data_IF_872922158807
#
_entry.id   IF_872922158807
#
_cell.length_a   1.000
_cell.length_b   1.000
_cell.length_c   1.000
_cell.angle_alpha   90.00
_cell.angle_beta   90.00
_cell.angle_gamma   90.00
#
_symmetry.space_group_name_H-M   'P 1'
#
loop_
_entity.id
_entity.type
_entity.pdbx_description
1 polymer ?
#
# COMPACT_ATOMS: atom_id res chain seq x y z
N UNK A 1 -33.58 34.98 -3.40
CA UNK A 1 -33.02 33.64 -4.21
C UNK A 1 -31.95 33.38 -3.61
N UNK A 2 -31.79 32.26 -2.78
CA UNK A 2 -30.90 31.54 -1.96
C UNK A 2 -30.47 30.28 -3.07
N UNK A 3 -29.18 30.62 -3.64
CA UNK A 3 -28.42 29.58 -4.18
C UNK A 3 -27.82 28.55 -3.49
N UNK A 4 -28.82 27.61 -3.60
CA UNK A 4 -27.99 26.16 -2.62
C UNK A 4 -27.08 25.84 -3.55
N UNK A 5 -25.50 25.70 -3.19
CA UNK A 5 -24.59 24.60 -4.04
C UNK A 5 -25.02 23.16 -3.62
N UNK A 6 -25.66 22.38 -4.77
CA UNK A 6 -25.46 21.18 -4.19
C UNK A 6 -23.96 20.75 -3.78
N UNK A 7 -23.96 19.45 -3.23
CA UNK A 7 -22.57 19.10 -2.34
C UNK A 7 -22.00 18.42 -3.40
N UNK A 8 -20.56 18.81 -3.46
CA UNK A 8 -19.75 18.08 -4.43
C UNK A 8 -19.15 16.72 -4.41
N UNK A 9 -20.03 15.81 -3.66
CA UNK A 9 -20.73 14.18 -3.57
C UNK A 9 -20.35 13.41 -4.64
N UNK A 10 -20.53 13.95 -5.96
CA UNK A 10 -20.86 13.27 -7.10
C UNK A 10 -19.78 12.63 -7.67
N UNK A 11 -18.82 13.43 -7.86
CA UNK A 11 -17.37 12.74 -8.78
C UNK A 11 -16.08 11.86 -8.29
N UNK A 12 -16.00 12.27 -6.54
CA UNK A 12 -15.55 11.39 -5.95
C UNK A 12 -16.50 10.02 -5.40
N UNK A 13 -17.65 10.24 -5.36
CA UNK A 13 -18.17 8.67 -5.15
C UNK A 13 -17.89 7.82 -6.42
N UNK A 14 -17.76 8.48 -7.51
CA UNK A 14 -17.57 7.29 -8.50
C UNK A 14 -16.30 7.22 -8.76
N UNK A 15 -15.38 7.58 -7.86
CA UNK A 15 -13.72 6.65 -7.73
C UNK A 15 -13.61 5.59 -7.42
N UNK A 16 -14.55 5.51 -5.96
CA UNK A 16 -14.18 4.21 -5.22
C UNK A 16 -15.13 3.21 -5.84
N UNK A 17 -15.21 1.78 -5.91
CA UNK A 17 -15.33 0.95 -6.64
C UNK A 17 -16.00 -0.25 -5.87
N UNK A 18 -16.80 -0.86 -5.43
CA UNK A 18 -17.62 -1.97 -4.76
C UNK A 18 -16.40 -3.28 -4.48
N UNK A 19 -15.98 -3.72 -5.84
CA UNK A 19 -14.71 -4.89 -5.51
C UNK A 19 -13.68 -4.96 -6.32
N UNK A 20 -12.85 -5.69 -6.39
CA UNK A 20 -11.72 -5.77 -7.53
C UNK A 20 -11.85 -6.35 -8.62
N UNK A 21 -13.06 -6.72 -9.21
CA UNK A 21 -12.89 -7.17 -10.53
C UNK A 21 -14.34 -5.86 -11.44
N UNK A 22 -15.08 -4.80 -10.40
CA UNK A 22 -15.08 -3.84 -10.79
C UNK A 22 -13.74 -2.62 -11.34
N UNK A 23 -13.20 -3.01 -10.40
CA UNK A 23 -11.37 -2.04 -9.92
C UNK A 23 -10.55 -2.49 -11.40
N UNK A 24 -10.69 -3.45 -11.82
CA UNK A 24 -9.88 -4.08 -12.90
C UNK A 24 -10.88 -3.98 -14.75
N UNK A 25 -12.38 -4.08 -14.36
CA UNK A 25 -13.16 -3.94 -15.48
C UNK A 25 -12.91 -2.54 -15.62
N UNK A 26 -13.10 -1.07 -14.82
CA UNK A 26 -12.79 0.09 -15.35
C UNK A 26 -11.11 0.18 -15.86
N UNK A 27 -10.32 -0.40 -15.03
CA UNK A 27 -8.82 -0.09 -16.31
C UNK A 27 -8.86 -0.67 -17.34
N UNK A 28 -9.34 -1.52 -17.65
CA UNK A 28 -9.09 -2.35 -19.36
C UNK A 28 -8.97 -1.78 -20.00
N UNK A 29 -9.41 -0.88 -20.65
CA UNK A 29 -8.65 0.39 -21.33
C UNK A 29 -7.38 1.09 -20.82
N UNK A 30 -7.01 1.39 -20.07
CA UNK A 30 -5.76 2.06 -19.35
C UNK A 30 -5.14 0.28 -19.33
N UNK A 31 -5.38 -0.18 -19.34
CA UNK A 31 -4.88 -1.80 -19.03
C UNK A 31 -3.99 -2.16 -20.75
N UNK A 32 -4.81 -2.10 -21.68
CA UNK A 32 -4.64 -2.16 -23.30
C UNK A 32 -3.31 -1.56 -23.46
N UNK A 33 -3.79 0.31 -23.00
CA UNK A 33 -2.75 1.04 -23.78
C UNK A 33 -1.26 0.71 -22.74
N UNK A 34 -1.00 0.53 -21.56
CA UNK A 34 0.27 0.62 -20.50
C UNK A 34 0.77 -0.74 -20.58
N UNK A 35 0.12 -2.17 -20.94
CA UNK A 35 0.81 -3.10 -20.75
C UNK A 35 0.98 -3.59 -19.57
N UNK A 36 1.01 -3.37 -18.31
CA UNK A 36 1.19 -2.85 -16.69
C UNK A 36 0.72 -2.11 -16.41
N UNK A 37 -0.11 -2.17 -15.67
CA UNK A 37 -0.70 -1.38 -14.57
C UNK A 37 -0.22 -1.94 -12.73
N UNK A 38 0.55 -0.79 -12.28
CA UNK A 38 0.64 -0.52 -10.68
C UNK A 38 -0.58 -0.13 -9.83
N UNK A 39 -0.87 -1.12 -9.15
CA UNK A 39 -2.08 -1.25 -7.42
C UNK A 39 -1.21 -0.55 -6.43
N UNK A 40 -1.20 0.61 -6.24
CA UNK A 40 -1.37 0.70 -4.66
C UNK A 40 -1.49 0.06 -3.67
N UNK A 41 -0.90 -0.56 -2.74
CA UNK A 41 -1.44 -1.11 -1.59
C UNK A 41 -1.42 -0.66 -0.22
N UNK A 42 -2.66 -0.13 0.55
CA UNK A 42 -2.57 0.41 1.86
C UNK A 42 -3.81 0.01 2.76
N UNK A 43 -2.94 0.00 3.86
CA UNK A 43 -3.53 -1.13 5.09
C UNK A 43 -3.01 -0.42 6.57
N UNK A 44 -3.63 -0.94 7.28
CA UNK A 44 -2.89 -1.06 8.96
C UNK A 44 -1.89 -1.63 8.88
N UNK A 45 -1.00 -0.85 9.64
CA UNK A 45 0.01 -1.72 9.98
C UNK A 45 0.07 -2.72 11.80
N UNK A 46 -1.13 -1.53 12.36
CA UNK A 46 -0.89 -2.27 13.94
C UNK A 46 -1.84 -3.37 13.85
N UNK A 47 -3.14 -3.55 13.69
CA UNK A 47 -3.76 -4.39 13.78
C UNK A 47 -4.26 -5.21 12.59
N UNK A 48 -4.13 -6.90 12.73
CA UNK A 48 -4.83 -7.70 11.70
C UNK A 48 -5.27 -9.03 12.23
N UNK A 49 -5.65 -10.17 11.31
CA UNK A 49 -6.43 -11.28 11.61
C UNK A 49 -6.12 -12.01 10.51
N UNK A 50 -6.12 -13.69 10.37
CA UNK A 50 -5.83 -14.25 9.30
C UNK A 50 -6.71 -13.89 8.45
N UNK A 51 -8.01 -13.86 8.20
CA UNK A 51 -8.88 -13.42 7.33
C UNK A 51 -8.71 -12.08 6.75
N UNK A 52 -8.16 -10.70 7.37
CA UNK A 52 -7.44 -9.78 6.49
C UNK A 52 -6.09 -10.06 5.84
N UNK A 53 -5.34 -11.13 6.23
CA UNK A 53 -4.27 -11.20 5.50
C UNK A 53 -4.67 -12.36 4.35
N UNK A 54 -5.62 -13.14 4.47
CA UNK A 54 -6.34 -13.51 3.20
C UNK A 54 -6.71 -12.81 2.22
N UNK A 55 -7.44 -12.03 2.91
CA UNK A 55 -7.65 -10.96 1.76
C UNK A 55 -6.51 -9.84 0.92
N UNK A 56 -5.85 -9.49 1.64
CA UNK A 56 -4.79 -8.98 1.29
C UNK A 56 -3.95 -9.92 0.26
N UNK A 57 -4.01 -11.59 0.43
CA UNK A 57 -2.65 -12.41 -0.12
C UNK A 57 -3.84 -12.60 -1.53
N UNK A 58 -5.24 -12.69 -1.30
CA UNK A 58 -6.36 -13.01 -2.59
C UNK A 58 -6.07 -11.29 -3.47
N UNK A 59 -6.23 -10.70 -2.97
CA UNK A 59 -6.23 -9.36 -4.16
C UNK A 59 -4.81 -9.53 -4.92
N UNK A 60 -3.76 -9.29 -4.00
CA UNK A 60 -2.28 -8.86 -4.55
C UNK A 60 -2.23 -10.26 -5.53
N UNK A 61 -2.18 -11.77 -5.49
CA UNK A 61 -2.54 -12.93 -6.49
C UNK A 61 -3.21 -12.55 -7.69
N UNK A 62 -4.07 -12.00 -7.49
CA UNK A 62 -5.26 -11.69 -8.65
C UNK A 62 -4.57 -10.07 -9.35
N UNK A 63 -3.81 -9.23 -8.95
CA UNK A 63 -2.73 -8.17 -9.34
C UNK A 63 -1.81 -9.23 -9.79
N UNK A 64 -1.10 -9.57 -9.57
CA UNK A 64 0.44 -10.27 -10.25
C UNK A 64 0.03 -11.01 -11.13
N UNK A 65 -1.17 -12.14 -11.54
CA UNK A 65 -1.48 -12.85 -12.41
C UNK A 65 -1.79 -12.40 -13.52
N UNK A 66 -3.23 -11.15 -13.45
CA UNK A 66 -3.10 -10.27 -14.47
C UNK A 66 -1.77 -9.42 -15.26
N UNK A 67 -0.53 -9.79 -14.84
CA UNK A 67 0.70 -9.14 -15.11
C UNK A 67 1.17 -7.53 -14.81
N UNK A 68 0.34 -7.15 -13.69
CA UNK A 68 0.37 -6.30 -13.15
C UNK A 68 1.37 -6.18 -12.29
N UNK A 69 1.39 -4.91 -11.26
CA UNK A 69 2.75 -4.95 -10.48
C UNK A 69 1.88 -3.94 -8.89
N UNK A 70 2.52 -3.97 -7.33
CA UNK A 70 2.19 -3.47 -6.62
C UNK A 70 2.97 -2.53 -6.73
N UNK A 71 2.43 -1.68 -5.64
CA UNK A 71 3.45 -0.63 -4.84
C UNK A 71 2.78 -0.11 -3.46
N UNK A 72 4.07 -0.58 -2.86
CA UNK A 72 3.52 -0.61 -1.19
C UNK A 72 4.49 0.09 -0.38
N UNK A 73 4.14 0.54 0.77
CA UNK A 73 4.94 1.35 2.15
C UNK A 73 5.70 0.87 3.08
N UNK A 74 6.24 -0.57 2.54
CA UNK A 74 6.87 -1.20 3.19
C UNK A 74 6.88 -1.00 4.86
N UNK A 75 5.60 -1.31 4.95
CA UNK A 75 5.13 -1.26 6.58
C UNK A 75 4.49 -2.71 7.54
N UNK A 76 4.34 -2.89 8.41
CA UNK A 76 4.10 -4.29 9.14
C UNK A 76 2.44 -4.53 8.33
N UNK A 77 2.13 -5.89 8.24
CA UNK A 77 0.76 -6.43 8.67
C UNK A 77 0.54 -6.45 6.90
N UNK A 78 -0.88 -5.18 6.12
CA UNK A 78 -0.98 -5.11 5.16
C UNK A 78 -0.01 -5.19 4.09
N UNK A 79 1.14 -4.34 4.41
CA UNK A 79 2.19 -4.07 2.98
C UNK A 79 2.84 -5.32 3.31
N UNK A 80 3.44 -6.01 4.20
CA UNK A 80 4.18 -7.25 4.25
C UNK A 80 3.35 -8.59 4.01
N UNK A 81 2.12 -8.70 4.01
CA UNK A 81 1.32 -10.01 3.22
C UNK A 81 1.43 -9.59 1.86
N UNK A 82 1.49 -8.28 1.56
CA UNK A 82 1.15 -7.79 -0.04
C UNK A 82 2.08 -8.12 -0.34
N UNK A 83 3.82 -7.66 0.18
CA UNK A 83 5.03 -7.92 0.05
C UNK A 83 5.26 -9.26 -0.66
N UNK A 84 5.25 -10.37 0.61
CA UNK A 84 5.15 -11.47 0.91
C UNK A 84 4.64 -13.04 -0.40
N UNK A 85 3.10 -11.89 -0.64
CA UNK A 85 2.44 -12.58 -1.93
C UNK A 85 3.04 -12.55 -2.71
N UNK A 86 3.29 -11.37 -3.36
CA UNK A 86 3.99 -10.87 -4.35
C UNK A 86 5.14 -11.26 -4.94
N UNK A 87 6.57 -11.72 -4.06
CA UNK A 87 7.48 -12.33 -4.17
C UNK A 87 7.56 -14.08 -4.48
N UNK A 88 6.28 -13.88 -3.92
CA UNK A 88 6.28 -15.88 -4.15
C UNK A 88 6.02 -16.23 -5.07
N UNK A 89 4.75 -15.21 -6.01
CA UNK A 89 4.33 -15.17 -7.34
C UNK A 89 5.42 -14.39 -8.74
N UNK A 90 6.39 -13.59 -7.69
CA UNK A 90 7.45 -12.94 -8.76
C UNK A 90 8.72 -13.24 -7.77
N UNK A 91 8.79 -13.85 -7.85
CA UNK A 91 10.65 -13.90 -7.40
C UNK A 91 11.37 -12.96 -7.85
N UNK A 92 11.59 -12.69 -8.89
CA UNK A 92 12.32 -11.52 -9.40
C UNK A 92 12.01 -10.50 -9.06
N UNK A 93 11.21 -10.25 -8.40
CA UNK A 93 10.42 -8.64 -7.51
C UNK A 93 10.41 -7.18 -8.91
N UNK A 94 10.10 -7.83 -10.33
CA UNK A 94 10.41 -7.29 -11.16
C UNK A 94 8.70 -6.35 -11.23
N UNK A 95 8.01 -6.68 -10.22
CA UNK A 95 6.05 -6.29 -10.18
C UNK A 95 6.18 -5.70 -9.02
N UNK A 96 7.10 -5.60 -8.03
CA UNK A 96 7.19 -5.11 -6.92
C UNK A 96 7.92 -3.42 -6.42
N UNK A 97 7.07 -2.73 -6.51
CA UNK A 97 7.76 -0.94 -5.76
C UNK A 97 7.32 -0.79 -4.32
N UNK A 98 8.44 -0.67 -3.92
CA UNK A 98 8.71 -0.63 -1.92
C UNK A 98 8.97 0.81 -1.91
N UNK A 99 8.27 1.77 -1.39
CA UNK A 99 8.53 3.13 -1.13
C UNK A 99 9.23 3.11 0.45
N UNK A 100 10.31 3.28 1.27
CA UNK A 100 10.35 3.74 2.52
C UNK A 100 10.62 5.07 2.83
N UNK A 101 10.33 6.06 3.97
CA UNK A 101 9.93 6.95 4.30
C UNK A 101 11.55 7.60 4.70
N UNK A 102 12.29 6.79 5.02
CA UNK A 102 14.12 7.12 5.03
C UNK A 102 15.12 5.99 4.34
N UNK A 103 16.25 5.92 3.89
CA UNK A 103 17.04 4.91 4.14
C UNK A 103 16.53 3.36 5.02
N UNK A 104 16.79 1.98 4.19
CA UNK A 104 16.47 1.59 4.90
C UNK A 104 17.45 0.87 6.31
N UNK A 105 18.53 1.31 6.80
CA UNK A 105 18.86 0.97 7.69
C UNK A 105 18.54 2.00 8.91
N UNK A 106 18.11 3.40 8.21
CA UNK A 106 17.40 4.38 9.53
C UNK A 106 15.68 3.41 9.79
N UNK A 107 14.96 3.11 8.58
CA UNK A 107 13.68 2.01 8.71
C UNK A 107 13.93 1.02 9.53
N UNK A 108 15.04 -0.07 9.37
CA UNK A 108 15.30 -0.76 10.71
C UNK A 108 15.68 -0.45 11.79
N UNK A 109 16.71 0.26 12.30
CA UNK A 109 16.90 1.08 13.21
C UNK A 109 15.22 1.43 14.15
N UNK A 110 14.21 2.34 13.49
CA UNK A 110 12.97 2.23 13.61
C UNK A 110 12.16 1.16 14.18
N UNK A 111 12.37 0.29 13.39
CA UNK A 111 11.20 -0.62 13.91
C UNK A 111 11.98 -1.92 15.26
N UNK A 112 13.36 -1.99 15.00
CA UNK A 112 14.09 -2.57 16.23
C UNK A 112 14.02 -2.05 17.43
N UNK A 113 13.75 -0.21 17.08
CA UNK A 113 13.70 0.43 18.53
C UNK A 113 11.56 0.11 18.63
N UNK A 114 11.32 0.23 18.11
CA UNK A 114 9.54 -0.49 18.23
C UNK A 114 9.60 -1.58 19.02
N UNK A 115 10.38 -2.48 18.83
CA UNK A 115 10.23 -3.98 19.25
C UNK A 115 10.89 -3.72 20.49
N UNK A 116 12.05 -2.95 20.84
CA UNK A 116 12.54 -2.73 22.61
C UNK A 116 11.24 -1.43 22.92
N UNK A 117 10.59 -1.10 22.56
CA UNK A 117 9.53 -0.25 23.23
C UNK A 117 7.72 -1.11 23.12
N UNK A 118 8.08 -2.49 23.37
CA UNK A 118 7.04 -3.28 23.06
C UNK A 118 5.94 -3.12 22.44
N UNK A 119 5.84 -2.29 21.07
CA UNK A 119 5.08 -1.81 20.39
C UNK A 119 4.21 -2.52 19.32
N UNK A 120 5.41 -3.41 18.74
CA UNK A 120 5.71 -4.78 18.29
C UNK A 120 6.72 -5.78 18.72
N UNK A 121 6.54 -6.52 18.55
CA UNK A 121 7.67 -7.80 18.80
C UNK A 121 9.05 -7.85 18.01
N UNK A 122 9.71 -8.41 18.74
CA UNK A 122 11.21 -8.76 17.69
C UNK A 122 11.32 -9.18 16.22
N UNK A 123 10.22 -10.41 16.46
CA UNK A 123 9.94 -11.29 15.41
C UNK A 123 9.57 -10.76 13.99
N UNK A 124 8.57 -9.50 14.20
CA UNK A 124 7.50 -9.20 13.44
C UNK A 124 8.88 -7.67 12.83
N UNK A 125 9.10 -6.99 13.50
CA UNK A 125 10.68 -6.34 13.71
C UNK A 125 11.78 -7.07 12.60
N UNK A 126 11.90 -8.39 12.85
CA UNK A 126 12.99 -9.02 12.19
C UNK A 126 12.61 -9.60 11.03
N UNK A 127 11.45 -10.04 10.71
CA UNK A 127 10.91 -10.45 9.57
C UNK A 127 10.59 -9.49 8.50
N UNK A 128 10.00 -8.03 9.09
CA UNK A 128 9.93 -7.02 7.74
C UNK A 128 11.46 -6.81 7.02
N UNK A 129 12.38 -6.77 7.89
CA UNK A 129 13.63 -6.45 7.80
C UNK A 129 14.24 -7.26 7.33
N UNK A 130 14.10 -8.82 7.40
CA UNK A 130 14.34 -9.44 6.18
C UNK A 130 13.32 -9.60 5.02
N UNK A 131 12.60 -8.84 4.83
CA UNK A 131 11.56 -9.10 3.77
C UNK A 131 12.37 -7.89 2.64
N UNK A 132 12.87 -7.02 3.13
CA UNK A 132 13.06 -5.58 2.74
C UNK A 132 14.60 -5.73 2.22
N UNK A 133 15.64 -6.52 2.89
CA UNK A 133 16.95 -6.48 2.56
C UNK A 133 16.82 -8.01 1.48
N UNK A 134 15.67 -8.78 1.35
CA UNK A 134 15.39 -9.79 0.64
C UNK A 134 14.80 -9.48 -0.81
N UNK A 135 14.05 -8.21 -0.79
CA UNK A 135 13.82 -7.77 -1.98
C UNK A 135 14.65 -6.82 -2.38
N UNK A 136 15.73 -6.16 -1.69
CA UNK A 136 16.80 -5.47 -2.57
C UNK A 136 17.65 -6.49 -2.88
N UNK A 137 18.05 -7.66 -2.53
CA UNK A 137 18.85 -8.05 -3.11
C UNK A 137 18.43 -9.04 -4.09
N UNK A 138 16.91 -9.29 -4.47
CA UNK A 138 16.79 -9.63 -5.25
C UNK A 138 16.28 -8.82 -6.87
N UNK A 139 16.37 -7.58 -6.68
CA UNK A 139 16.01 -6.69 -7.63
C UNK A 139 15.95 -4.82 -6.70
N UNK A 140 17.33 -4.38 -6.66
CA UNK A 140 17.67 -2.81 -6.04
C UNK A 140 16.44 -2.09 -6.42
N UNK A 141 16.08 -2.13 -7.87
CA UNK A 141 14.98 -0.98 -7.80
C UNK A 141 13.62 -1.12 -7.83
N UNK A 142 13.88 -2.18 -6.96
CA UNK A 142 12.15 -1.93 -6.44
C UNK A 142 12.17 -1.48 -4.53
N UNK A 143 13.38 -1.66 -4.37
CA UNK A 143 13.20 -0.58 -2.66
C UNK A 143 13.21 0.95 -3.15
N UNK A 144 12.73 2.29 -2.65
CA UNK A 144 12.79 3.03 -3.35
C UNK A 144 13.19 3.57 -1.84
N UNK A 145 14.00 4.65 -1.41
CA UNK A 145 15.03 4.90 -0.34
C UNK A 145 14.54 6.53 -0.37
N UNK A 146 13.92 6.90 0.77
CA UNK A 146 13.85 8.74 0.80
C UNK A 146 15.30 8.74 1.76
N UNK A 147 16.63 9.19 1.41
CA UNK A 147 17.70 9.50 1.86
C UNK A 147 17.70 11.07 2.24
N UNK A 148 16.44 11.82 2.05
CA UNK A 148 16.70 13.23 2.75
C UNK A 148 15.97 13.40 3.94
N UNK A 149 15.18 12.39 3.94
CA UNK A 149 14.73 12.14 5.50
C UNK A 149 15.25 11.32 6.57
N UNK A 150 15.56 11.85 7.41
CA UNK A 150 16.68 11.38 8.60
C UNK A 150 15.84 10.87 9.69
N UNK A 151 14.43 11.15 9.95
CA UNK A 151 13.67 10.32 11.14
C UNK A 151 12.76 10.13 10.35
N UNK A 152 12.16 8.70 10.59
CA UNK A 152 10.86 8.17 10.86
C UNK A 152 9.38 8.60 11.84
N UNK A 153 8.68 9.58 11.11
CA UNK A 153 7.67 10.31 11.47
C UNK A 153 6.52 10.29 10.98
N UNK A 154 5.28 10.72 11.72
CA UNK A 154 3.75 10.82 11.02
C UNK A 154 3.66 11.86 9.47
N UNK A 155 4.59 13.08 9.34
CA UNK A 155 4.99 13.63 8.78
C UNK A 155 6.19 12.53 7.14
N UNK A 156 6.89 12.06 7.54
CA UNK A 156 7.24 11.40 6.65
C UNK A 156 6.53 9.83 6.39
N UNK A 157 5.79 9.52 6.96
CA UNK A 157 4.68 8.62 6.50
C UNK A 157 3.87 9.08 5.10
N UNK A 158 3.20 10.09 5.43
CA UNK A 158 2.40 11.24 5.10
C UNK A 158 3.27 11.03 3.47
N UNK A 159 4.67 11.67 3.29
CA UNK A 159 5.22 12.53 2.40
C UNK A 159 5.32 10.58 1.46
N UNK A 160 5.69 9.18 2.23
CA UNK A 160 6.00 8.00 1.30
C UNK A 160 4.24 7.86 0.90
N UNK A 161 3.92 7.56 1.80
CA UNK A 161 2.21 7.54 0.89
C UNK A 161 1.99 8.62 -0.09
N UNK A 162 2.07 9.77 -0.35
CA UNK A 162 2.12 10.55 -1.51
C UNK A 162 2.80 9.46 -2.86
N UNK A 163 4.14 9.28 -2.31
CA UNK A 163 4.96 8.36 -3.52
C UNK A 163 4.28 7.10 -3.98
N UNK A 164 3.67 6.49 -2.92
CA UNK A 164 2.62 5.44 -3.23
C UNK A 164 1.60 5.52 -4.14
N UNK A 165 0.49 6.88 -4.07
CA UNK A 165 -0.06 6.98 -4.65
C UNK A 165 0.04 7.83 -6.17
N UNK A 166 1.13 8.50 -6.05
CA UNK A 166 1.75 8.72 -7.26
C UNK A 166 2.34 7.92 -8.48
N UNK A 167 3.30 6.50 -7.86
CA UNK A 167 3.76 5.70 -8.93
C UNK A 167 2.10 4.83 -9.03
N UNK A 168 1.09 4.87 -8.56
CA UNK A 168 -0.18 3.72 -8.65
C UNK A 168 -0.86 4.31 -10.27
N UNK A 169 -1.58 2.88 -10.34
CA UNK A 169 -2.73 3.33 -11.15
C UNK A 169 -4.08 3.38 -10.68
N UNK A 170 -4.02 2.50 -9.63
CA UNK A 170 -5.35 2.97 -8.76
C UNK A 170 -4.97 2.25 -7.44
N UNK A 171 -5.84 2.03 -6.09
CA UNK A 171 -5.03 1.69 -5.03
C UNK A 171 -6.30 0.75 -4.41
N UNK A 172 -5.92 -0.27 -3.71
CA UNK A 172 -6.30 -1.21 -3.12
C UNK A 172 -6.04 -1.15 -1.63
N UNK A 173 -7.48 -0.53 -1.17
CA UNK A 173 -7.23 -0.13 0.47
C UNK A 173 -7.73 -1.19 1.40
N UNK A 174 -7.48 -1.65 2.80
CA UNK A 174 -7.28 -2.70 3.76
C UNK A 174 -7.92 -1.60 4.96
N UNK A 175 -8.52 -0.96 5.16
CA UNK A 175 -8.59 0.11 6.41
C UNK A 175 -9.23 -1.05 7.54
N UNK A 176 -8.69 -1.22 8.52
CA UNK A 176 -9.08 -1.97 9.73
C UNK A 176 -9.05 -1.01 10.94
N UNK A 177 -10.27 -0.59 11.35
CA UNK A 177 -10.60 0.24 12.48
C UNK A 177 -10.02 1.54 11.61
N UNK A 178 -11.05 3.00 11.79
CA UNK A 178 -10.73 3.64 11.17
C UNK A 178 -8.86 4.33 11.42
N UNK A 179 -8.39 3.82 10.45
CA UNK A 179 -6.82 3.83 10.29
C UNK A 179 -7.04 5.38 9.13
N UNK A 180 -5.66 6.19 10.30
CA UNK A 180 -5.85 7.39 9.40
C UNK A 180 -4.64 7.39 8.45
N UNK A 181 -3.73 6.46 8.12
CA UNK A 181 -3.21 6.39 7.42
C UNK A 181 -3.55 5.84 6.08
N UNK A 182 -4.28 4.92 6.24
CA UNK A 182 -5.12 4.46 4.89
C UNK A 182 -5.99 5.43 4.60
N UNK A 183 -6.54 6.73 5.17
CA UNK A 183 -7.79 7.33 4.90
C UNK A 183 -6.58 8.71 4.27
N UNK A 184 -5.64 8.64 4.51
CA UNK A 184 -4.65 9.20 3.62
C UNK A 184 -4.31 9.33 2.64
N UNK A 185 -4.44 7.95 2.11
CA UNK A 185 -3.82 6.84 1.17
C UNK A 185 -5.11 7.64 -0.36
N UNK A 186 -6.31 7.28 0.70
CA UNK A 186 -7.14 6.86 -0.36
C UNK A 186 -7.44 8.57 -0.70
N UNK A 187 -7.68 9.56 0.38
CA UNK A 187 -7.83 10.95 -0.20
C UNK A 187 -6.86 11.36 -1.00
N UNK A 188 -5.23 11.00 -1.27
CA UNK A 188 -4.43 11.24 -2.45
C UNK A 188 -4.69 10.84 -3.69
N UNK A 189 -5.37 9.68 -3.67
CA UNK A 189 -5.29 8.67 -4.85
C UNK A 189 -7.20 9.67 -5.45
N UNK A 190 -7.89 10.06 -4.65
CA UNK A 190 -9.34 10.18 -5.17
C UNK A 190 -8.59 11.98 -5.31
N UNK A 191 -8.23 12.47 -4.78
CA UNK A 191 -7.56 13.92 -4.90
C UNK A 191 -6.78 13.63 -7.29
N UNK A 192 -5.82 12.49 -6.92
CA UNK A 192 -5.55 12.26 -8.27
C UNK A 192 -6.23 11.95 -9.57
N UNK A 193 -7.53 11.85 -9.12
CA UNK A 193 -8.55 11.19 -10.24
C UNK A 193 -8.31 9.68 -10.61
N UNK A 194 -7.91 8.90 -9.35
CA UNK A 194 -7.46 8.01 -9.81
C UNK A 194 -8.18 6.58 -8.92
N UNK A 195 -8.80 5.49 -9.41
CA UNK A 195 -9.81 4.47 -8.69
C UNK A 195 -9.23 3.81 -7.57
N UNK A 196 -10.54 3.36 -6.82
CA UNK A 196 -10.00 3.26 -5.06
C UNK A 196 -10.98 1.99 -5.20
N UNK A 197 -10.58 0.83 -4.67
CA UNK A 197 -11.32 0.15 -3.89
C UNK A 197 -10.85 -0.09 -2.55
N UNK A 198 -11.60 0.17 -2.00
CA UNK A 198 -11.20 0.28 -0.36
C UNK A 198 -12.12 -1.32 0.54
N UNK A 199 -11.84 -2.04 1.26
CA UNK A 199 -11.95 -2.53 1.69
C UNK A 199 -12.24 -2.53 3.07
N UNK A 200 -13.29 -2.40 4.00
CA UNK A 200 -13.07 -2.11 5.67
C UNK A 200 -13.61 -3.18 6.42
N UNK A 201 -12.98 -3.11 7.33
CA UNK A 201 -12.95 -4.49 8.42
C UNK A 201 -12.68 -3.51 10.13
N UNK A 202 -13.89 -4.02 11.22
CA UNK A 202 -13.72 -3.52 12.27
C UNK A 202 -13.11 -5.03 13.29
N UNK A 203 -12.28 -4.49 13.89
CA UNK A 203 -11.65 -5.98 14.69
C UNK A 203 -11.19 -5.28 16.14
N UNK A 204 -11.84 -6.01 17.08
CA UNK A 204 -11.53 -5.75 18.74
C UNK A 204 -10.37 -5.57 18.87
#
# INVERSE_FOLDING_TARGET
MINRRKPNGSKESKLVVSDLETLFARLAKLKAKKGTLWFGISGSWKKTNKKIEQRVREAVRKIIERGDGIVAGGALNVDYFATDEALKLNPTANKIKIFLPVDLDLYAAHYRKRATEGVITSEQADALIAQLESLRAANPATLIENSQNTVVDTKTYYERNTDVTNASDALVGFQINESKGVEDTVKKTIKQGKLVYLKKFIIE
#
